data_IF_207143468499
#
_entry.id   IF_207143468499
#
_cell.length_a   1.000
_cell.length_b   1.000
_cell.length_c   1.000
_cell.angle_alpha   90.00
_cell.angle_beta   90.00
_cell.angle_gamma   90.00
#
_symmetry.space_group_name_H-M   'P 1'
#
loop_
_entity.id
_entity.type
_entity.pdbx_description
1 polymer ?
#
# COMPACT_ATOMS: atom_id res chain seq x y z
N UNK A 1 -20.61 -64.28 -12.27
CA UNK A 1 -21.16 -63.15 -10.98
C UNK A 1 -20.12 -62.50 -11.08
N UNK A 2 -20.09 -60.86 -11.71
CA UNK A 2 -19.20 -59.56 -11.41
C UNK A 2 -19.71 -59.26 -10.37
N UNK A 3 -18.74 -59.03 -9.57
CA UNK A 3 -19.58 -57.74 -8.53
C UNK A 3 -18.45 -56.90 -8.40
N UNK A 4 -19.26 -56.12 -8.77
CA UNK A 4 -19.26 -54.17 -9.15
C UNK A 4 -18.65 -53.85 -7.77
N UNK A 5 -17.46 -53.33 -7.51
CA UNK A 5 -16.81 -53.06 -6.28
C UNK A 5 -17.01 -51.39 -6.51
N UNK A 6 -18.02 -50.41 -6.21
CA UNK A 6 -18.28 -49.28 -6.19
C UNK A 6 -17.16 -48.73 -5.12
N UNK A 7 -16.16 -48.22 -6.11
CA UNK A 7 -14.88 -47.59 -5.10
C UNK A 7 -15.52 -45.76 -4.55
N UNK A 8 -15.77 -45.74 -3.73
CA UNK A 8 -16.31 -44.66 -3.14
C UNK A 8 -14.81 -44.09 -2.72
N UNK A 9 -13.96 -42.60 -3.57
CA UNK A 9 -12.96 -42.17 -3.66
C UNK A 9 -13.55 -41.60 -2.15
N UNK A 10 -12.53 -41.19 -1.34
CA UNK A 10 -12.65 -40.76 0.02
C UNK A 10 -12.23 -39.34 -0.56
N UNK A 11 -13.43 -38.43 -0.63
CA UNK A 11 -13.35 -36.64 -0.91
C UNK A 11 -12.88 -36.02 0.45
N UNK A 12 -11.45 -36.13 0.86
CA UNK A 12 -10.35 -35.61 1.48
C UNK A 12 -11.10 -33.96 1.57
N UNK A 13 -12.42 -33.86 2.26
CA UNK A 13 -12.68 -32.38 2.12
C UNK A 13 -11.70 -31.57 2.85
N UNK A 14 -11.22 -30.31 2.91
CA UNK A 14 -9.96 -29.68 3.30
C UNK A 14 -11.21 -28.97 4.02
N UNK A 15 -9.91 -28.97 5.51
CA UNK A 15 -11.17 -28.08 6.42
C UNK A 15 -11.11 -26.39 6.47
N UNK A 16 -12.56 -25.98 6.56
CA UNK A 16 -12.54 -24.55 6.23
C UNK A 16 -11.52 -23.64 6.69
N UNK A 17 -11.13 -23.33 7.12
CA UNK A 17 -9.68 -23.30 8.09
C UNK A 17 -9.09 -22.60 7.41
N UNK A 18 -8.23 -23.76 6.72
CA UNK A 18 -7.23 -24.06 5.76
C UNK A 18 -7.78 -23.45 4.41
N UNK A 19 -8.93 -23.84 3.91
CA UNK A 19 -9.48 -22.99 3.13
C UNK A 19 -9.57 -21.17 3.17
N UNK A 20 -10.15 -20.68 3.97
CA UNK A 20 -9.69 -19.66 4.76
C UNK A 20 -8.49 -18.83 4.25
N UNK A 21 -7.21 -19.26 4.99
CA UNK A 21 -5.90 -19.22 5.04
C UNK A 21 -5.61 -19.66 3.72
N UNK A 22 -5.78 -20.58 2.90
CA UNK A 22 -5.70 -20.21 1.21
C UNK A 22 -5.94 -19.17 0.46
N UNK A 23 -7.15 -19.03 0.63
CA UNK A 23 -8.13 -18.00 -0.03
C UNK A 23 -7.26 -16.27 0.24
N UNK A 24 -7.17 -16.61 1.18
CA UNK A 24 -6.46 -15.17 2.05
C UNK A 24 -4.87 -14.98 1.34
N UNK A 25 -4.44 -15.85 0.89
CA UNK A 25 -3.23 -15.65 0.07
C UNK A 25 -3.02 -14.94 -0.70
N UNK A 26 -4.22 -15.44 -2.10
CA UNK A 26 -4.76 -14.90 -3.13
C UNK A 26 -4.19 -13.64 -3.44
N UNK A 27 -3.52 -13.04 -3.99
CA UNK A 27 -3.33 -11.79 -4.35
C UNK A 27 -4.42 -11.35 -5.50
N UNK A 28 -5.51 -11.52 -4.84
CA UNK A 28 -6.29 -10.60 -5.56
C UNK A 28 -6.49 -9.15 -5.36
N UNK A 29 -6.62 -8.40 -6.04
CA UNK A 29 -7.01 -6.76 -5.77
C UNK A 29 -8.45 -6.74 -5.49
N UNK A 30 -9.44 -7.73 -5.83
CA UNK A 30 -10.71 -7.34 -5.31
C UNK A 30 -11.12 -9.35 -5.17
N UNK A 31 -10.70 -9.49 -3.79
CA UNK A 31 -11.38 -10.71 -3.14
C UNK A 31 -12.88 -11.13 -3.73
N UNK A 32 -13.61 -10.41 -4.01
CA UNK A 32 -15.22 -10.30 -4.48
C UNK A 32 -14.84 -11.02 -6.01
N UNK A 33 -13.89 -11.39 -6.76
CA UNK A 33 -13.79 -12.48 -7.91
C UNK A 33 -14.22 -13.85 -7.67
N UNK A 34 -13.25 -14.01 -5.94
CA UNK A 34 -13.53 -15.61 -5.89
C UNK A 34 -15.02 -15.95 -5.34
N UNK A 35 -15.46 -15.08 -5.33
CA UNK A 35 -17.56 -15.28 -5.33
C UNK A 35 -17.63 -15.78 -6.82
N UNK A 36 -17.47 -15.67 -7.78
CA UNK A 36 -17.50 -16.31 -8.65
C UNK A 36 -17.42 -17.82 -9.15
N UNK A 37 -16.25 -18.65 -8.57
CA UNK A 37 -15.91 -19.78 -8.50
C UNK A 37 -17.01 -20.64 -8.38
N UNK A 38 -17.38 -20.34 -6.69
CA UNK A 38 -18.71 -21.88 -6.55
C UNK A 38 -19.32 -21.26 -5.44
N UNK A 39 -20.11 -21.98 -5.28
CA UNK A 39 -21.20 -21.23 -3.71
C UNK A 39 -20.19 -21.55 -2.37
N UNK A 40 -19.61 -22.21 -2.27
CA UNK A 40 -18.40 -22.78 -1.25
C UNK A 40 -18.03 -21.03 -0.81
N UNK A 41 -17.04 -21.43 -1.55
CA UNK A 41 -15.96 -19.88 -1.71
C UNK A 41 -16.59 -18.63 -1.47
N UNK A 42 -18.09 -18.51 -2.57
CA UNK A 42 -18.77 -17.18 -2.01
C UNK A 42 -19.22 -17.29 -0.54
N UNK A 43 -19.00 -18.69 0.04
CA UNK A 43 -19.41 -18.44 1.39
C UNK A 43 -18.37 -17.98 2.40
N UNK A 44 -17.17 -18.30 2.05
CA UNK A 44 -15.84 -18.57 2.73
C UNK A 44 -15.51 -17.20 2.58
N UNK A 45 -15.56 -16.56 1.84
CA UNK A 45 -15.14 -15.39 1.20
C UNK A 45 -15.73 -14.03 1.52
N UNK A 46 -16.93 -14.19 2.57
CA UNK A 46 -17.74 -13.27 3.44
C UNK A 46 -17.84 -13.72 4.39
N UNK A 47 -16.99 -14.62 5.32
CA UNK A 47 -16.77 -15.01 6.58
C UNK A 47 -15.82 -13.83 7.17
N UNK A 48 -16.06 -13.86 8.30
CA UNK A 48 -15.57 -12.68 9.52
C UNK A 48 -14.08 -13.17 9.34
N UNK A 49 -13.62 -13.98 9.69
CA UNK A 49 -12.42 -14.61 9.55
C UNK A 49 -11.48 -14.71 8.35
N UNK A 50 -12.00 -14.79 7.07
CA UNK A 50 -11.49 -14.52 6.00
C UNK A 50 -11.29 -12.55 5.67
N UNK A 51 -12.16 -12.14 5.86
CA UNK A 51 -12.29 -10.36 5.64
C UNK A 51 -11.25 -9.86 7.00
N UNK A 52 -10.75 -10.22 8.06
CA UNK A 52 -10.37 -9.70 9.17
C UNK A 52 -8.66 -10.14 8.65
N UNK A 53 -8.51 -11.64 7.92
CA UNK A 53 -7.24 -11.94 7.43
C UNK A 53 -6.74 -10.50 5.87
N UNK A 54 -7.61 -10.44 5.47
CA UNK A 54 -7.82 -9.79 4.21
C UNK A 54 -7.29 -8.54 4.69
N UNK A 55 -8.26 -7.58 5.52
CA UNK A 55 -8.12 -6.75 6.18
C UNK A 55 -6.66 -6.07 6.67
N UNK A 56 -6.22 -6.91 7.62
CA UNK A 56 -4.90 -7.15 8.00
C UNK A 56 -3.73 -7.88 7.23
N UNK A 57 -3.71 -8.44 6.29
CA UNK A 57 -2.59 -8.08 4.89
C UNK A 57 -2.95 -7.04 4.30
N UNK A 58 -4.23 -6.43 4.02
CA UNK A 58 -4.14 -5.41 2.89
C UNK A 58 -3.38 -3.96 3.84
N UNK A 59 -3.84 -4.16 5.05
CA UNK A 59 -3.37 -2.67 5.86
C UNK A 59 -1.91 -3.09 5.74
N UNK A 60 -1.02 -3.74 6.45
CA UNK A 60 0.38 -3.97 6.51
C UNK A 60 1.05 -3.80 5.34
N UNK A 61 0.32 -4.07 4.02
CA UNK A 61 1.01 -3.83 2.38
C UNK A 61 1.16 -2.21 2.25
N UNK A 62 0.00 -1.78 2.68
CA UNK A 62 -0.71 0.10 2.66
C UNK A 62 0.92 0.45 3.61
N UNK A 63 0.51 0.36 4.97
CA UNK A 63 2.08 0.64 5.71
C UNK A 63 3.53 0.55 5.21
N UNK A 64 3.63 -0.65 4.75
CA UNK A 64 4.85 -0.80 4.25
C UNK A 64 5.17 0.36 2.89
N UNK A 65 4.38 0.29 2.01
CA UNK A 65 4.07 1.27 0.84
C UNK A 65 4.29 2.82 1.11
N UNK A 66 3.77 3.29 2.14
CA UNK A 66 3.65 4.15 3.25
C UNK A 66 5.67 4.92 3.59
N UNK A 67 5.29 3.63 4.50
CA UNK A 67 7.30 3.89 4.77
C UNK A 67 8.12 3.88 3.39
N UNK A 68 8.16 3.01 2.56
CA UNK A 68 8.82 2.90 1.29
C UNK A 68 8.80 4.92 0.60
N UNK A 69 7.44 5.25 0.76
CA UNK A 69 7.00 6.72 0.01
C UNK A 69 7.80 7.88 0.64
N UNK A 70 7.64 7.19 2.28
CA UNK A 70 8.15 8.60 2.39
C UNK A 70 9.68 8.06 2.69
N UNK A 71 10.49 7.47 2.99
CA UNK A 71 11.95 7.32 2.79
C UNK A 71 12.40 7.52 1.40
N UNK A 72 11.70 7.40 0.20
CA UNK A 72 12.48 7.85 -1.12
C UNK A 72 11.82 9.45 -1.56
N UNK A 73 11.20 10.04 -0.63
CA UNK A 73 10.85 11.94 -0.68
C UNK A 73 11.68 11.94 0.56
N UNK A 74 12.25 10.99 2.26
CA UNK A 74 13.36 12.23 2.57
C UNK A 74 14.18 12.41 2.12
N UNK A 75 14.90 11.11 1.19
CA UNK A 75 15.96 10.93 0.40
C UNK A 75 15.93 12.08 -1.10
N UNK A 76 14.66 12.16 -1.62
CA UNK A 76 14.92 12.64 -2.03
C UNK A 76 14.87 14.73 -2.35
N UNK A 77 14.34 14.78 -0.95
CA UNK A 77 14.16 16.07 -0.20
C UNK A 77 15.60 16.66 0.30
N UNK A 78 16.38 15.50 0.97
CA UNK A 78 17.68 15.81 1.05
C UNK A 78 19.12 16.52 -0.13
N UNK A 79 18.66 15.97 -0.85
CA UNK A 79 19.61 16.24 -2.38
C UNK A 79 19.00 17.09 -2.66
N UNK A 80 18.32 18.18 -2.68
CA UNK A 80 17.40 19.21 -3.09
C UNK A 80 17.31 20.71 -1.53
N UNK A 81 17.90 20.12 -0.67
CA UNK A 81 18.34 21.26 0.12
C UNK A 81 18.94 20.85 1.49
N UNK A 82 20.23 21.30 1.42
CA UNK A 82 21.09 21.11 3.00
C UNK A 82 19.97 21.40 3.96
N UNK A 83 19.95 20.76 5.02
CA UNK A 83 19.03 20.85 6.27
C UNK A 83 17.80 21.46 6.32
N UNK A 84 16.77 21.14 6.84
CA UNK A 84 15.88 21.23 7.66
C UNK A 84 14.47 19.98 8.48
N UNK A 85 15.37 19.80 10.10
CA UNK A 85 14.73 19.10 10.96
C UNK A 85 14.31 17.50 10.61
N UNK A 86 14.61 16.63 11.33
CA UNK A 86 14.90 15.54 11.63
C UNK A 86 13.68 15.50 12.66
N UNK A 87 12.39 15.39 12.48
CA UNK A 87 11.56 14.67 13.55
C UNK A 87 11.36 13.25 13.69
N UNK A 88 11.34 12.81 14.54
CA UNK A 88 11.73 11.64 15.27
C UNK A 88 10.20 11.26 15.96
N UNK A 89 9.98 9.77 14.66
CA UNK A 89 8.52 9.55 15.08
C UNK A 89 8.64 8.57 16.54
N UNK A 90 8.42 8.78 17.41
CA UNK A 90 8.83 7.40 18.67
C UNK A 90 7.28 6.25 18.42
N UNK A 91 8.33 5.20 18.41
CA UNK A 91 6.99 3.95 18.33
C UNK A 91 6.86 3.62 19.56
N UNK A 92 5.92 3.90 20.74
CA UNK A 92 5.35 3.44 21.93
C UNK A 92 4.73 1.97 21.18
N UNK A 93 5.78 0.93 21.92
CA UNK A 93 4.90 -0.60 21.67
C UNK A 93 4.77 -1.03 22.90
N UNK A 94 3.51 -0.72 23.67
CA UNK A 94 3.00 -0.85 24.73
C UNK A 94 2.17 -2.23 24.90
N UNK A 95 3.43 -3.29 24.80
CA UNK A 95 2.59 -4.25 25.30
C UNK A 95 2.37 -5.06 26.59
N UNK A 96 0.82 -4.42 26.57
CA UNK A 96 0.12 -5.13 28.10
C UNK A 96 -0.13 -6.34 27.65
N UNK A 97 0.25 -7.57 27.77
CA UNK A 97 -0.41 -9.07 28.29
C UNK A 97 -0.67 -9.17 28.94
N UNK A 98 -2.03 -8.44 29.12
CA UNK A 98 -3.08 -9.53 30.62
C UNK A 98 -3.95 -10.43 29.88
N UNK A 99 -3.43 -11.66 30.74
CA UNK A 99 -4.03 -12.74 29.85
C UNK A 99 -5.57 -13.00 31.03
N UNK A 100 -6.14 -12.18 31.03
CA UNK A 100 -7.51 -12.83 31.25
C UNK A 100 -8.19 -13.23 30.31
N UNK A 101 -9.34 -13.98 30.69
CA UNK A 101 -10.13 -14.65 29.85
C UNK A 101 -11.38 -13.78 29.25
N UNK A 102 -11.26 -13.06 28.52
CA UNK A 102 -11.90 -11.76 27.88
C UNK A 102 -13.39 -12.48 27.05
N UNK A 103 -14.33 -12.18 26.91
CA UNK A 103 -15.26 -12.49 26.58
C UNK A 103 -14.99 -12.39 24.89
N UNK A 104 -15.05 -13.48 24.19
CA UNK A 104 -14.83 -13.70 22.45
C UNK A 104 -15.34 -12.30 22.01
N UNK A 105 -16.49 -11.88 22.44
CA UNK A 105 -16.97 -10.56 21.97
C UNK A 105 -16.29 -8.96 21.82
N UNK A 106 -15.70 -8.88 23.46
CA UNK A 106 -14.75 -7.56 23.65
C UNK A 106 -13.61 -7.86 22.96
N UNK A 107 -13.00 -9.17 23.02
CA UNK A 107 -11.55 -9.37 22.23
C UNK A 107 -12.10 -8.79 20.66
N UNK A 108 -13.21 -9.32 20.50
CA UNK A 108 -13.26 -9.48 18.66
C UNK A 108 -13.39 -7.58 18.69
N UNK A 109 -13.85 -6.87 19.50
CA UNK A 109 -14.74 -5.51 19.77
C UNK A 109 -12.86 -4.68 19.92
N UNK A 110 -11.90 -4.80 20.89
CA UNK A 110 -10.82 -4.63 20.92
C UNK A 110 -10.08 -4.67 19.62
N UNK A 111 -10.00 -5.51 18.60
CA UNK A 111 -9.40 -5.59 17.42
C UNK A 111 -9.93 -4.63 15.90
N UNK A 112 -11.30 -4.53 16.64
CA UNK A 112 -11.97 -3.66 15.41
C UNK A 112 -11.95 -2.46 15.95
N UNK A 113 -11.17 -1.78 17.23
CA UNK A 113 -10.63 -0.59 17.72
C UNK A 113 -9.14 -0.32 17.07
N UNK A 114 -8.79 -1.86 17.49
CA UNK A 114 -7.26 -1.40 17.06
C UNK A 114 -6.81 -1.05 15.39
N UNK A 115 -8.04 -2.00 14.57
CA UNK A 115 -7.67 -1.60 12.89
C UNK A 115 -8.78 -0.04 12.48
N UNK A 116 -9.49 0.47 13.60
CA UNK A 116 -9.87 2.12 13.33
C UNK A 116 -8.37 3.05 13.40
N UNK A 117 -7.91 2.76 14.19
CA UNK A 117 -6.55 3.65 14.97
C UNK A 117 -5.30 2.97 13.58
N UNK A 118 -5.63 2.59 13.28
CA UNK A 118 -4.67 1.34 12.29
C UNK A 118 -4.66 2.27 10.68
N UNK A 119 -6.15 2.22 10.31
CA UNK A 119 -6.65 3.38 9.31
C UNK A 119 -6.67 4.87 9.75
N UNK A 120 -6.51 5.69 10.59
CA UNK A 120 -6.37 7.02 10.86
C UNK A 120 -5.32 6.98 10.86
N UNK A 121 -4.05 6.08 11.12
CA UNK A 121 -2.82 6.78 11.22
C UNK A 121 -2.42 6.40 9.81
N UNK A 122 -2.70 5.24 8.74
CA UNK A 122 -2.61 5.46 8.05
C UNK A 122 -3.57 6.50 6.67
N UNK A 123 -4.49 7.24 6.87
CA UNK A 123 -5.46 8.58 6.82
C UNK A 123 -4.06 10.05 7.07
N UNK A 124 -3.44 9.89 7.89
CA UNK A 124 -2.58 10.91 8.24
C UNK A 124 -1.53 11.03 7.19
N UNK A 125 -0.40 9.24 7.56
CA UNK A 125 0.19 9.34 6.86
C UNK A 125 0.48 9.78 4.93
N UNK A 126 -0.73 9.16 4.40
CA UNK A 126 -1.47 9.66 3.08
C UNK A 126 -1.80 11.19 2.89
N UNK A 127 -2.77 11.76 3.77
CA UNK A 127 -2.41 13.29 3.72
C UNK A 127 -0.74 14.13 3.81
N UNK A 128 -0.27 13.18 4.83
CA UNK A 128 1.13 14.12 4.87
C UNK A 128 1.54 13.99 3.21
N UNK A 129 2.21 12.79 2.43
CA UNK A 129 2.75 12.40 1.83
C UNK A 129 2.12 13.13 0.76
N UNK A 130 0.60 13.55 0.64
CA UNK A 130 -0.19 13.91 -0.34
C UNK A 130 -0.03 15.50 -0.75
N UNK A 131 0.32 16.37 0.36
CA UNK A 131 1.30 17.65 0.87
C UNK A 131 1.92 18.20 0.24
N UNK A 132 3.20 17.14 0.45
CA UNK A 132 4.14 17.15 0.32
C UNK A 132 4.71 17.01 -1.28
N UNK A 133 3.68 15.97 -1.88
CA UNK A 133 3.96 16.00 -3.39
C UNK A 133 3.31 17.00 -3.97
N UNK A 134 2.17 17.59 -3.54
CA UNK A 134 1.78 19.38 -4.43
C UNK A 134 2.90 20.46 -4.15
N UNK A 135 3.97 20.18 -3.36
CA UNK A 135 4.94 20.80 -3.55
C UNK A 135 6.06 20.51 -4.79
N UNK A 136 6.06 19.72 -4.43
CA UNK A 136 7.54 18.52 -5.27
C UNK A 136 6.54 19.42 -6.77
N UNK A 137 5.84 18.93 -6.89
CA UNK A 137 4.29 19.39 -8.44
C UNK A 137 4.84 20.75 -8.93
N UNK A 138 4.72 22.01 -7.69
CA UNK A 138 5.25 23.74 -7.85
C UNK A 138 6.84 23.60 -8.33
N UNK A 139 6.95 22.77 -7.60
CA UNK A 139 8.57 23.30 -7.60
C UNK A 139 9.09 22.51 -8.96
N UNK A 140 8.78 21.44 -9.75
CA UNK A 140 8.79 20.75 -10.61
C UNK A 140 8.66 21.17 -11.99
N UNK A 141 7.36 22.36 -11.61
CA UNK A 141 6.80 23.14 -12.86
C UNK A 141 7.50 24.35 -13.26
N UNK A 142 8.51 25.34 -12.15
CA UNK A 142 8.71 26.19 -12.27
C UNK A 142 10.20 25.76 -12.90
N UNK A 143 10.85 24.56 -12.41
CA UNK A 143 12.04 23.92 -13.10
C UNK A 143 11.84 23.66 -14.36
N UNK A 144 10.72 23.55 -15.10
CA UNK A 144 10.24 23.78 -16.54
C UNK A 144 10.46 24.63 -17.51
N UNK A 145 9.99 25.62 -16.43
CA UNK A 145 9.85 27.17 -17.31
C UNK A 145 11.22 27.82 -17.21
N UNK A 146 11.84 27.07 -15.97
CA UNK A 146 13.61 27.52 -16.38
C UNK A 146 14.03 26.82 -17.68
N UNK A 147 13.77 25.71 -17.69
CA UNK A 147 14.45 25.35 -18.94
C UNK A 147 13.99 25.43 -20.07
N UNK A 148 12.85 25.52 -20.28
CA UNK A 148 12.42 26.68 -21.54
C UNK A 148 12.97 28.26 -21.75
N UNK A 149 13.44 28.57 -20.97
CA UNK A 149 14.22 29.89 -21.11
C UNK A 149 15.13 29.81 -21.29
N UNK A 150 15.75 28.97 -20.91
CA UNK A 150 17.41 28.33 -21.10
C UNK A 150 17.52 28.24 -22.19
N UNK A 151 16.70 27.01 -22.72
CA UNK A 151 16.17 27.28 -24.30
C UNK A 151 16.47 27.93 -25.09
N UNK A 152 15.38 28.64 -25.08
CA UNK A 152 15.28 30.21 -25.62
C UNK A 152 16.54 30.81 -26.00
N UNK A 153 17.08 30.97 -24.59
CA UNK A 153 18.58 32.30 -24.40
C UNK A 153 19.28 31.41 -25.35
N UNK A 154 19.67 30.01 -25.03
CA UNK A 154 20.55 29.03 -25.79
C UNK A 154 20.48 29.06 -27.41
N UNK A 155 19.26 28.73 -28.11
CA UNK A 155 18.81 29.74 -29.50
C UNK A 155 19.18 30.81 -29.77
N UNK A 156 18.93 31.73 -29.45
CA UNK A 156 19.23 32.90 -29.78
C UNK A 156 20.84 33.54 -29.86
N UNK A 157 21.29 32.83 -28.60
CA UNK A 157 22.89 32.92 -28.32
C UNK A 157 23.81 31.92 -29.82
N UNK A 158 23.46 30.69 -30.06
CA UNK A 158 23.97 30.29 -31.20
C UNK A 158 23.70 30.56 -32.45
N UNK A 159 22.21 31.49 -32.85
CA UNK A 159 21.97 32.43 -34.11
C UNK A 159 22.52 33.30 -34.51
N UNK A 160 23.14 33.63 -33.17
CA UNK A 160 23.96 35.24 -33.12
C UNK A 160 25.33 34.69 -33.46
N UNK A 161 26.05 33.71 -32.94
CA UNK A 161 27.55 33.20 -32.99
C UNK A 161 27.21 32.63 -34.39
N UNK A 162 26.28 32.38 -35.07
CA UNK A 162 26.18 31.96 -36.66
C UNK A 162 26.02 33.01 -37.41
N UNK A 163 24.98 34.27 -36.82
CA UNK A 163 25.31 35.16 -38.04
C UNK A 163 26.68 35.89 -37.88
N UNK A 164 27.21 36.09 -37.43
CA UNK A 164 28.43 36.97 -37.00
C UNK A 164 29.80 36.51 -37.87
N UNK A 165 30.03 34.97 -37.81
CA UNK A 165 30.11 34.22 -38.46
C UNK A 165 30.86 34.16 -39.86
N UNK A 166 29.42 34.93 -40.73
CA UNK A 166 29.39 35.12 -41.74
C UNK A 166 29.62 36.19 -42.71
N UNK A 167 30.20 36.96 -41.70
CA UNK A 167 30.74 38.46 -41.83
C UNK A 167 31.84 38.92 -42.35
N UNK A 168 32.76 37.63 -41.94
CA UNK A 168 33.98 37.30 -42.29
C UNK A 168 34.59 36.87 -43.65
#
# INVERSE_FOLDING_TARGET
>A
MMADATAESPTTILPVELMIEILARVDSNNPLQLRSVCKWWKSLVVDDQFVQKHLHKSLADITDLLSTATEHRKSFVSHQIPNHLQEEEEEDDDDDDDDEEVDEEEAAKRARMNRLAELDNLLVGVRSIKRELEIIKVDTLAMKDRMKCLESFLKIYLKSATSSSSQL
#
